data_IF_348111513577
#
_entry.id   IF_348111513577
#
_cell.length_a   1.000
_cell.length_b   1.000
_cell.length_c   1.000
_cell.angle_alpha   90.00
_cell.angle_beta   90.00
_cell.angle_gamma   90.00
#
_symmetry.space_group_name_H-M   'P 1'
#
loop_
_entity.id
_entity.type
_entity.pdbx_description
1 polymer ?
#
# COMPACT_ATOMS: atom_id res chain seq x y z
N UNK A 1 9.67 53.79 6.11
CA UNK A 1 8.36 53.72 6.25
C UNK A 1 7.46 52.66 5.73
N UNK A 2 6.90 51.79 6.18
CA UNK A 2 6.12 51.05 5.68
C UNK A 2 6.83 49.65 4.53
N UNK A 3 6.40 48.66 4.90
CA UNK A 3 6.01 47.58 5.52
C UNK A 3 5.94 45.99 4.82
N UNK A 4 7.11 45.24 5.27
CA UNK A 4 6.77 44.07 4.69
C UNK A 4 5.72 43.14 4.93
N UNK A 5 5.39 42.36 4.19
CA UNK A 5 4.06 41.73 3.81
C UNK A 5 4.82 40.81 4.70
N UNK A 6 4.20 40.37 6.00
CA UNK A 6 3.95 38.37 5.97
C UNK A 6 3.12 38.03 5.74
N UNK A 7 3.58 37.35 5.25
CA UNK A 7 2.04 35.62 5.08
C UNK A 7 2.43 34.09 4.58
N UNK A 8 2.81 33.51 5.93
CA UNK A 8 2.24 32.49 6.22
C UNK A 8 3.29 31.29 4.87
N UNK A 9 4.32 30.49 5.88
CA UNK A 9 4.55 29.41 5.03
C UNK A 9 3.55 28.30 5.18
N UNK A 10 3.17 27.64 3.90
CA UNK A 10 1.80 26.46 3.17
C UNK A 10 2.11 25.88 5.25
N UNK A 11 1.03 25.40 5.91
CA UNK A 11 1.18 24.54 7.13
C UNK A 11 1.20 23.08 6.58
N UNK A 12 2.75 22.42 6.81
CA UNK A 12 2.78 21.22 6.38
C UNK A 12 2.30 19.96 6.57
N UNK A 13 1.07 19.83 6.85
CA UNK A 13 -0.19 18.73 7.33
C UNK A 13 -1.10 18.43 6.29
N UNK A 14 -0.87 19.42 5.22
CA UNK A 14 -1.96 19.14 4.09
C UNK A 14 -1.57 17.56 2.99
N UNK A 15 -0.40 16.98 3.50
CA UNK A 15 0.34 15.98 2.23
C UNK A 15 0.31 14.60 2.73
N UNK A 16 0.28 14.24 3.87
CA UNK A 16 0.35 13.11 4.96
C UNK A 16 -1.07 12.05 4.77
N UNK A 17 -0.87 10.83 4.70
CA UNK A 17 -2.42 10.31 5.07
C UNK A 17 -2.68 9.95 6.77
N UNK A 18 -4.18 9.83 6.63
CA UNK A 18 -4.38 9.76 7.99
C UNK A 18 -4.15 8.21 8.74
N UNK A 19 -4.68 7.49 7.50
CA UNK A 19 -4.40 5.94 7.65
C UNK A 19 -4.15 5.64 6.67
N UNK A 20 -3.05 4.21 6.68
CA UNK A 20 -2.37 3.36 6.25
C UNK A 20 -2.74 1.84 6.81
N UNK A 21 -3.47 1.17 5.78
CA UNK A 21 -3.96 -0.31 6.18
C UNK A 21 -2.57 -1.20 5.00
N UNK A 22 -2.00 -1.77 5.87
CA UNK A 22 -1.25 -3.10 5.65
C UNK A 22 -1.54 -4.46 5.73
N UNK A 23 -2.21 -5.01 4.58
CA UNK A 23 -2.50 -6.70 4.61
C UNK A 23 -2.68 -6.90 3.21
N UNK A 24 -3.80 -8.11 3.21
CA UNK A 24 -4.43 -9.12 2.40
C UNK A 24 -5.16 -8.18 1.02
N UNK A 25 -4.70 -8.26 0.10
CA UNK A 25 -5.63 -7.81 -1.04
C UNK A 25 -5.95 -9.03 -1.90
N UNK A 26 -7.40 -8.85 -1.94
CA UNK A 26 -7.99 -10.18 -2.74
C UNK A 26 -8.83 -10.04 -3.82
N UNK A 27 -9.30 -11.11 -4.41
CA UNK A 27 -10.69 -10.63 -5.35
C UNK A 27 -11.50 -12.33 -4.78
N UNK A 28 -12.96 -12.15 -4.58
CA UNK A 28 -13.67 -13.14 -4.28
C UNK A 28 -14.34 -13.33 -5.24
N UNK A 29 -14.10 -14.14 -5.65
CA UNK A 29 -15.00 -15.23 -7.00
C UNK A 29 -15.95 -15.63 -6.36
N UNK A 30 -17.15 -15.38 -6.81
CA UNK A 30 -18.70 -15.30 -6.38
C UNK A 30 -19.62 -15.89 -7.96
N UNK A 31 -19.91 -16.93 -7.38
CA UNK A 31 -20.70 -18.05 -8.45
C UNK A 31 -22.21 -18.07 -8.13
N UNK A 32 -23.06 -17.72 -8.77
CA UNK A 32 -24.85 -17.65 -8.71
C UNK A 32 -25.49 -18.21 -9.53
N UNK A 33 -26.29 -18.88 -9.90
CA UNK A 33 -26.88 -19.43 -8.10
C UNK A 33 -26.27 -20.74 -8.04
N UNK A 34 -26.16 -21.35 -7.05
CA UNK A 34 -25.83 -22.72 -6.33
C UNK A 34 -27.56 -22.87 -5.70
N UNK A 35 -28.16 -23.93 -6.12
CA UNK A 35 -29.52 -24.83 -4.88
C UNK A 35 -28.74 -25.41 -4.09
N UNK A 36 -27.32 -26.53 -4.72
CA UNK A 36 -27.05 -27.17 -3.79
C UNK A 36 -25.33 -27.47 -4.25
N UNK A 37 -24.81 -28.18 -3.14
CA UNK A 37 -23.32 -27.87 -2.99
C UNK A 37 -22.92 -29.03 -4.26
N UNK A 38 -22.15 -28.77 -4.87
CA UNK A 38 -21.89 -30.54 -5.74
C UNK A 38 -21.44 -31.49 -5.13
N UNK A 39 -21.86 -32.76 -4.72
CA UNK A 39 -20.96 -33.73 -4.64
C UNK A 39 -19.84 -33.98 -4.65
N UNK A 40 -18.88 -35.12 -3.88
CA UNK A 40 -17.37 -35.09 -4.22
C UNK A 40 -17.01 -35.25 -5.59
N UNK A 41 -16.77 -35.04 -6.24
CA UNK A 41 -15.93 -35.28 -7.46
C UNK A 41 -16.71 -35.13 -8.37
N UNK A 42 -17.83 -34.36 -8.26
CA UNK A 42 -18.98 -33.97 -9.33
C UNK A 42 -18.43 -32.36 -9.52
N UNK A 43 -19.40 -31.72 -10.66
CA UNK A 43 -18.81 -30.52 -11.21
C UNK A 43 -21.04 -29.71 -11.18
N UNK A 44 -20.95 -28.21 -10.81
CA UNK A 44 -22.14 -27.89 -11.19
C UNK A 44 -21.45 -26.55 -11.98
N UNK A 45 -22.79 -26.22 -12.98
CA UNK A 45 -22.85 -24.92 -13.42
C UNK A 45 -23.00 -23.64 -12.44
N UNK A 46 -22.22 -23.11 -13.08
CA UNK A 46 -23.10 -21.58 -12.31
C UNK A 46 -23.31 -20.65 -14.10
N UNK A 47 -24.85 -19.90 -13.43
CA UNK A 47 -25.08 -19.65 -14.57
C UNK A 47 -24.09 -17.63 -14.68
N UNK A 48 -23.76 -17.49 -13.54
CA UNK A 48 -22.99 -16.04 -13.34
C UNK A 48 -21.49 -16.34 -12.65
N UNK A 49 -20.25 -15.85 -13.03
CA UNK A 49 -19.47 -15.37 -12.09
C UNK A 49 -19.11 -14.25 -11.77
N UNK A 50 -19.44 -13.86 -10.63
CA UNK A 50 -18.97 -11.98 -10.01
C UNK A 50 -17.27 -12.10 -9.66
N UNK A 51 -16.67 -11.11 -9.80
CA UNK A 51 -15.52 -10.87 -9.24
C UNK A 51 -15.78 -9.82 -8.45
N UNK A 52 -15.25 -9.80 -7.11
CA UNK A 52 -15.34 -8.37 -5.99
C UNK A 52 -13.65 -8.33 -5.46
N UNK A 53 -13.20 -7.31 -5.31
CA UNK A 53 -12.13 -6.73 -4.95
C UNK A 53 -12.59 -6.71 -3.30
N UNK A 54 -11.73 -7.28 -2.62
CA UNK A 54 -11.33 -7.34 -1.22
C UNK A 54 -10.27 -7.68 -0.41
N UNK A 55 -10.55 -8.44 1.21
CA UNK A 55 -9.43 -8.19 1.92
C UNK A 55 -9.44 -7.26 2.64
N UNK A 56 -8.90 -7.75 4.15
CA UNK A 56 -9.09 -6.84 5.28
C UNK A 56 -8.42 -5.55 5.33
N UNK A 57 -7.31 -5.11 4.28
CA UNK A 57 -6.64 -3.85 4.51
C UNK A 57 -7.38 -3.20 3.29
N UNK A 58 -7.97 -3.93 1.89
CA UNK A 58 -9.02 -3.12 1.07
C UNK A 58 -10.15 -2.46 1.59
N UNK A 59 -10.66 -3.56 2.22
CA UNK A 59 -12.08 -2.98 2.93
C UNK A 59 -12.45 -2.18 3.94
N UNK A 60 -11.18 -1.69 4.87
CA UNK A 60 -10.80 -1.29 5.77
C UNK A 60 -10.51 0.26 4.78
N UNK A 61 -9.50 0.29 3.97
CA UNK A 61 -8.81 1.54 3.39
C UNK A 61 -10.06 1.91 2.57
N UNK A 62 -10.97 1.48 1.63
CA UNK A 62 -11.75 1.67 1.53
C UNK A 62 -13.22 2.43 1.88
N UNK A 63 -13.23 1.43 3.46
CA UNK A 63 -14.45 1.87 4.03
C UNK A 63 -13.69 3.80 4.93
N UNK A 64 -12.89 3.72 5.04
CA UNK A 64 -12.17 4.65 5.95
C UNK A 64 -12.22 6.31 4.55
N UNK A 65 -11.61 5.45 3.26
CA UNK A 65 -11.21 6.62 2.32
C UNK A 65 -12.98 7.54 1.57
N UNK A 66 -14.03 6.37 2.12
CA UNK A 66 -15.43 6.61 2.12
C UNK A 66 -15.95 7.79 3.17
N UNK A 67 -15.07 7.46 4.38
CA UNK A 67 -15.54 8.15 5.52
C UNK A 67 -14.92 9.38 5.52
N UNK A 68 -13.94 10.06 4.79
CA UNK A 68 -13.56 11.61 4.14
C UNK A 68 -11.70 11.27 4.87
N UNK A 69 -11.27 10.28 5.26
CA UNK A 69 -9.69 10.01 5.61
C UNK A 69 -9.35 9.89 4.31
N UNK A 70 -7.69 10.32 4.59
CA UNK A 70 -6.47 10.33 3.79
C UNK A 70 -6.42 9.02 3.62
N UNK A 71 -6.59 8.06 2.87
CA UNK A 71 -6.52 6.49 3.17
C UNK A 71 -5.48 6.01 1.92
N UNK A 72 -4.33 5.11 2.66
CA UNK A 72 -3.59 4.70 1.61
C UNK A 72 -3.67 2.93 2.30
N UNK A 73 -3.19 2.23 1.15
CA UNK A 73 -3.27 0.74 1.47
C UNK A 73 -1.50 0.24 0.55
N UNK A 74 -1.09 -0.92 1.87
CA UNK A 74 -0.09 -1.28 1.26
C UNK A 74 -0.52 -2.90 1.07
N UNK A 75 0.02 -3.60 -0.01
CA UNK A 75 0.03 -5.10 0.08
C UNK A 75 0.78 -5.16 -1.39
N UNK A 76 0.53 -6.55 -1.63
CA UNK A 76 0.97 -7.52 -3.07
C UNK A 76 0.19 -7.89 -4.18
N UNK A 77 -0.15 -7.56 -4.82
CA UNK A 77 -1.22 -7.99 -5.95
C UNK A 77 -0.30 -8.92 -6.91
N UNK A 78 -0.50 -9.96 -7.76
CA UNK A 78 -0.40 -9.95 -8.97
C UNK A 78 -0.31 -9.34 -10.52
N UNK A 79 0.62 -9.37 -11.17
CA UNK A 79 0.51 -8.98 -12.41
C UNK A 79 -0.55 -9.77 -13.82
N UNK A 80 -1.62 -9.79 -13.19
CA UNK A 80 -2.81 -10.48 -14.00
C UNK A 80 -4.36 -9.07 -13.71
N UNK A 81 -5.38 -10.03 -14.29
CA UNK A 81 -6.29 -9.06 -13.86
C UNK A 81 -7.33 -9.02 -12.93
N UNK A 82 -6.80 -9.42 -11.97
CA UNK A 82 -6.83 -9.42 -10.71
C UNK A 82 -6.13 -8.30 -10.01
N UNK A 83 -5.08 -8.26 -10.20
CA UNK A 83 -4.44 -7.47 -9.27
C UNK A 83 -4.70 -5.89 -10.48
N UNK A 84 -5.09 -5.97 -11.45
CA UNK A 84 -5.48 -4.66 -12.26
C UNK A 84 -7.01 -4.56 -11.47
N UNK A 85 -7.99 -5.58 -11.17
CA UNK A 85 -9.26 -5.12 -11.21
C UNK A 85 -8.96 -4.27 -9.29
N UNK A 86 -8.29 -5.13 -8.40
CA UNK A 86 -7.67 -4.22 -7.35
C UNK A 86 -7.42 -2.52 -7.55
N UNK A 87 -5.84 -2.73 -7.67
CA UNK A 87 -5.80 -1.54 -8.30
C UNK A 87 -6.44 -0.38 -8.98
N UNK A 88 -7.30 -1.12 -9.79
CA UNK A 88 -8.37 0.12 -9.94
C UNK A 88 -9.78 0.59 -9.58
N UNK A 89 -9.87 -0.49 -8.38
CA UNK A 89 -10.83 -0.01 -7.89
C UNK A 89 -10.64 1.11 -6.29
N UNK A 90 -9.09 0.33 -5.93
CA UNK A 90 -8.92 1.65 -4.88
C UNK A 90 -8.55 3.06 -5.16
N UNK A 91 -8.02 3.01 -6.76
CA UNK A 91 -8.17 3.86 -7.30
C UNK A 91 -9.50 5.12 -7.40
N UNK A 92 -10.45 4.41 -7.90
CA UNK A 92 -11.99 4.56 -7.56
C UNK A 92 -11.89 5.22 -6.73
N UNK A 93 -11.81 4.54 -5.10
CA UNK A 93 -12.19 4.75 -3.76
C UNK A 93 -11.23 5.86 -3.60
N UNK A 94 -10.34 6.79 -4.15
CA UNK A 94 -9.61 7.32 -3.59
C UNK A 94 -8.68 7.05 -2.65
N UNK A 95 -8.44 5.60 -2.49
CA UNK A 95 -7.38 5.27 -1.79
C UNK A 95 -5.57 5.25 -2.30
N UNK A 96 -4.63 5.76 -1.88
CA UNK A 96 -3.59 5.78 -2.22
C UNK A 96 -3.13 4.51 -2.09
N UNK A 97 -2.51 3.65 -3.54
CA UNK A 97 -1.68 2.85 -3.54
C UNK A 97 -0.34 2.31 -3.13
N UNK A 98 0.73 3.38 -2.31
CA UNK A 98 1.45 4.11 -2.32
C UNK A 98 2.86 3.00 -3.04
N UNK A 99 3.76 3.77 -3.85
CA UNK A 99 4.28 2.68 -4.82
C UNK A 99 5.71 2.16 -3.70
N UNK A 100 5.27 1.66 -2.28
CA UNK A 100 5.79 0.81 -1.43
C UNK A 100 6.63 -0.25 -1.72
N UNK A 101 5.75 -1.02 -2.81
CA UNK A 101 6.26 -1.99 -3.59
C UNK A 101 7.41 -1.86 -4.39
N UNK A 102 7.68 -0.76 -5.52
CA UNK A 102 8.65 -0.54 -5.54
C UNK A 102 9.43 0.18 -4.94
N UNK A 103 9.58 0.95 -3.75
CA UNK A 103 10.21 1.17 -3.06
C UNK A 103 10.87 0.14 -2.22
N UNK A 104 10.01 -1.17 -1.90
CA UNK A 104 10.94 -2.16 -1.52
C UNK A 104 11.89 -2.98 -2.43
N UNK A 105 11.32 -3.10 -3.42
CA UNK A 105 11.66 -3.86 -4.83
C UNK A 105 13.22 -3.11 -4.56
N UNK A 106 13.11 -1.80 -4.84
CA UNK A 106 14.12 -0.83 -5.04
C UNK A 106 15.38 -0.93 -4.08
N UNK A 107 14.56 -0.93 -2.46
CA UNK A 107 15.72 -1.02 -1.36
C UNK A 107 16.19 -2.20 -1.37
N UNK A 108 15.41 -2.99 -1.67
CA UNK A 108 16.25 -4.84 -1.90
C UNK A 108 17.34 -5.02 -2.42
N UNK A 109 16.84 -4.16 -4.16
CA UNK A 109 17.84 -3.91 -4.96
C UNK A 109 19.24 -3.77 -4.16
N UNK A 110 18.78 -2.48 -4.33
CA UNK A 110 19.97 -1.49 -3.63
C UNK A 110 21.46 -2.60 -2.83
N UNK A 111 20.42 -3.01 -1.47
CA UNK A 111 21.29 -3.68 -0.55
C UNK A 111 21.64 -5.00 -0.95
N UNK A 112 21.21 -5.50 -1.83
CA UNK A 112 21.91 -6.44 -2.90
C UNK A 112 23.58 -6.29 -3.15
N UNK A 113 22.80 -5.19 -3.96
CA UNK A 113 24.13 -4.55 -5.01
C UNK A 113 25.36 -3.85 -3.86
N UNK A 114 25.01 -3.36 -2.83
CA UNK A 114 25.50 -2.95 -1.85
C UNK A 114 26.50 -4.20 -0.83
N UNK A 115 26.03 -5.22 -1.41
CA UNK A 115 27.02 -6.63 -0.65
C UNK A 115 26.42 -6.74 0.86
N UNK A 116 24.59 -6.71 1.46
CA UNK A 116 24.43 -6.62 2.66
C UNK A 116 23.80 -8.29 2.57
N UNK A 117 24.33 -8.47 3.88
CA UNK A 117 23.76 -10.02 3.97
C UNK A 117 21.65 -9.88 4.10
N UNK A 118 21.08 -10.40 4.09
CA UNK A 118 19.81 -10.88 3.63
C UNK A 118 18.70 -9.78 5.18
N UNK A 119 19.49 -10.04 6.17
CA UNK A 119 18.62 -8.94 7.12
C UNK A 119 18.48 -7.90 6.85
N UNK A 120 19.82 -7.18 6.99
CA UNK A 120 19.86 -5.65 6.93
C UNK A 120 19.70 -5.22 5.18
N UNK A 121 19.57 -5.89 4.31
CA UNK A 121 18.45 -5.55 3.22
C UNK A 121 17.39 -5.38 3.06
N UNK A 122 17.01 -6.80 4.38
CA UNK A 122 15.30 -6.36 4.04
C UNK A 122 14.67 -5.43 5.57
N UNK A 123 15.65 -4.92 6.25
CA UNK A 123 15.48 -4.03 7.10
C UNK A 123 15.31 -2.52 6.46
N UNK A 124 16.26 -2.39 5.61
CA UNK A 124 16.66 -1.28 4.27
C UNK A 124 15.21 -1.23 3.41
N UNK A 125 14.72 -2.10 2.95
CA UNK A 125 13.56 -2.26 1.94
C UNK A 125 12.26 -2.21 2.41
N UNK A 126 12.06 -2.55 4.04
CA UNK A 126 10.65 -1.67 4.36
C UNK A 126 10.85 -1.03 4.85
N UNK A 127 11.57 -0.08 5.38
CA UNK A 127 12.01 1.22 5.56
C UNK A 127 11.58 2.05 4.64
N UNK A 128 12.30 1.51 3.16
CA UNK A 128 12.15 2.70 2.10
C UNK A 128 10.63 2.35 1.80
N UNK A 129 9.76 0.98 2.04
CA UNK A 129 8.69 1.32 1.66
C UNK A 129 7.81 1.86 2.63
N UNK A 130 7.98 1.86 3.62
CA UNK A 130 7.23 2.84 5.29
C UNK A 130 7.72 4.04 5.02
N UNK A 131 8.83 4.30 5.01
CA UNK A 131 8.89 6.53 4.41
C UNK A 131 7.95 6.14 3.17
N UNK A 132 8.25 5.78 1.64
CA UNK A 132 6.96 5.72 0.24
C UNK A 132 6.15 6.57 1.19
N UNK A 133 5.51 5.31 2.04
CA UNK A 133 3.74 5.69 2.48
C UNK A 133 3.45 6.96 3.07
N UNK A 134 4.94 7.55 3.93
CA UNK A 134 4.90 9.53 4.26
C UNK A 134 3.72 10.40 3.53
N UNK A 135 4.11 10.14 2.42
CA UNK A 135 3.79 11.14 1.69
C UNK A 135 2.90 10.79 0.56
N UNK A 136 1.96 11.03 -0.29
CA UNK A 136 0.75 10.79 -1.46
C UNK A 136 1.40 10.45 -2.42
N UNK A 137 1.41 9.52 -3.15
CA UNK A 137 1.59 9.16 -4.36
C UNK A 137 2.41 8.28 -4.49
N UNK A 138 3.16 7.94 -5.91
CA UNK A 138 3.82 6.32 -5.98
C UNK A 138 5.83 6.84 -5.57
N UNK A 139 5.80 7.98 -6.08
CA UNK A 139 7.46 8.26 -5.45
C UNK A 139 7.85 9.94 -4.99
N UNK A 140 6.45 10.39 -4.29
CA UNK A 140 6.72 11.44 -3.85
C UNK A 140 7.64 11.25 -2.73
N UNK A 141 7.10 9.96 -2.26
CA UNK A 141 8.02 9.55 -1.16
C UNK A 141 9.25 8.63 -0.77
N UNK A 142 10.18 9.04 -1.83
CA UNK A 142 11.11 7.75 -2.21
C UNK A 142 12.32 8.79 -1.74
N UNK A 143 12.81 8.25 -0.53
CA UNK A 143 13.82 8.90 0.16
C UNK A 143 15.54 8.55 -0.62
N UNK A 144 16.46 9.30 -0.12
CA UNK A 144 17.42 8.84 -0.08
C UNK A 144 18.34 7.85 0.72
N UNK A 145 19.47 7.00 0.30
CA UNK A 145 20.02 5.98 1.21
C UNK A 145 20.28 6.54 2.81
N UNK A 146 20.90 7.47 2.93
CA UNK A 146 20.86 8.32 4.19
C UNK A 146 19.68 8.57 5.08
N UNK A 147 18.90 9.13 4.46
CA UNK A 147 17.07 9.72 4.88
C UNK A 147 16.49 8.17 5.50
N UNK A 148 16.65 7.42 4.60
CA UNK A 148 16.47 5.60 5.35
C UNK A 148 17.06 4.92 6.53
N UNK A 149 19.03 5.26 6.59
CA UNK A 149 19.07 4.86 7.62
C UNK A 149 19.14 5.77 8.74
N UNK A 150 18.77 6.77 8.52
CA UNK A 150 18.35 7.98 9.63
C UNK A 150 16.98 7.01 10.32
N UNK A 151 16.01 6.98 9.31
CA UNK A 151 14.74 6.25 9.81
C UNK A 151 14.77 5.40 10.65
N UNK A 152 15.37 4.11 9.64
CA UNK A 152 15.62 3.13 10.56
C UNK A 152 16.53 2.92 12.18
N UNK A 153 17.32 3.88 12.17
CA UNK A 153 18.40 3.99 13.56
C UNK A 153 17.03 4.83 14.90
N UNK A 154 16.10 6.07 13.93
CA UNK A 154 15.40 6.51 15.03
C UNK A 154 14.04 5.53 15.32
N UNK A 155 13.69 4.41 14.65
CA UNK A 155 12.59 3.46 15.12
C UNK A 155 12.78 2.23 15.06
N UNK A 156 14.42 2.09 15.35
CA UNK A 156 14.66 0.63 15.93
C UNK A 156 13.97 0.14 17.56
N UNK A 157 12.85 -0.69 17.35
CA UNK A 157 12.23 -0.46 18.59
C UNK A 157 12.94 -2.10 19.31
N UNK A 158 14.12 -2.28 19.45
CA UNK A 158 14.58 -3.50 19.84
C UNK A 158 16.02 -2.21 20.35
N UNK A 159 15.62 -1.82 22.23
CA UNK A 159 17.06 -1.17 22.41
C UNK A 159 17.34 -2.54 23.56
N UNK A 160 18.46 -3.47 23.19
CA UNK A 160 18.92 -4.47 24.14
C UNK A 160 19.71 -3.67 24.93
#
# INVERSE_FOLDING_TARGET
MSTLKSSTSPSSDSDCLDLVCLGILVVDAVGKPIDTFPAKGTSVYFDSLEMHPGGCAFNTSVAAARLGLRTGVLGVVGHDVFGGLVLDTLRKEGVDTCGAGDAFIAGFLYGKQAGWNLTRTATFATATAAFCVTAIGATAGIPDADTVSRFIKANTLCRS
#
